data_IF_978065999261
#
_entry.id   IF_978065999261
#
_cell.length_a   1.000
_cell.length_b   1.000
_cell.length_c   1.000
_cell.angle_alpha   90.00
_cell.angle_beta   90.00
_cell.angle_gamma   90.00
#
_symmetry.space_group_name_H-M   'P 1'
#
loop_
_entity.id
_entity.type
_entity.pdbx_description
1 polymer ?
#
# COMPACT_ATOMS: atom_id res chain seq x y z
N UNK A 1 11.07 12.23 -3.44
CA UNK A 1 11.07 11.10 -3.62
C UNK A 1 12.02 10.51 -3.08
N UNK A 2 13.54 11.09 -2.76
CA UNK A 2 14.34 10.45 -1.78
C UNK A 2 13.84 9.72 -0.76
N UNK A 3 13.33 10.90 0.05
CA UNK A 3 13.10 10.41 1.22
C UNK A 3 11.63 9.06 1.53
N UNK A 4 10.80 9.66 0.66
CA UNK A 4 9.54 8.60 0.60
C UNK A 4 10.13 7.21 0.40
N UNK A 5 11.24 7.07 -0.76
CA UNK A 5 11.98 5.84 -1.10
C UNK A 5 12.67 5.13 0.19
N UNK A 6 13.13 6.00 0.81
CA UNK A 6 13.86 5.43 2.40
C UNK A 6 13.06 4.82 3.36
N UNK A 7 12.18 6.28 3.27
CA UNK A 7 10.89 5.50 4.32
C UNK A 7 9.88 4.20 4.00
N UNK A 8 9.99 3.89 2.60
CA UNK A 8 8.98 2.98 1.67
C UNK A 8 9.97 1.53 2.04
N UNK A 9 11.27 2.09 2.28
CA UNK A 9 11.91 0.70 2.00
C UNK A 9 12.02 0.46 3.66
N UNK A 10 11.91 0.98 4.94
CA UNK A 10 12.01 0.57 5.80
C UNK A 10 10.52 -0.02 5.97
N UNK A 11 9.58 0.52 5.86
CA UNK A 11 8.30 0.06 5.97
C UNK A 11 8.11 -1.17 5.22
N UNK A 12 8.43 -1.41 3.65
CA UNK A 12 8.24 -2.58 3.32
C UNK A 12 8.84 -3.54 3.87
N UNK A 13 10.68 -3.64 3.99
CA UNK A 13 11.34 -4.99 4.55
C UNK A 13 10.86 -5.02 5.88
N UNK A 14 10.37 -4.10 6.82
CA UNK A 14 9.37 -4.56 8.24
C UNK A 14 8.31 -5.25 7.65
N UNK A 15 7.36 -4.89 6.70
CA UNK A 15 6.19 -5.66 6.03
C UNK A 15 6.93 -7.05 5.68
N UNK A 16 7.64 -7.49 5.04
CA UNK A 16 8.34 -8.66 4.07
C UNK A 16 8.51 -9.42 5.39
N UNK A 17 9.38 -8.65 6.69
CA UNK A 17 9.48 -9.74 7.48
C UNK A 17 8.88 -10.38 8.19
N UNK A 18 7.73 -9.55 8.79
CA UNK A 18 6.88 -10.00 9.58
C UNK A 18 5.51 -10.70 8.82
N UNK A 19 5.74 -10.59 7.20
CA UNK A 19 3.88 -11.35 6.59
C UNK A 19 4.97 -12.50 6.16
N UNK A 20 6.43 -12.59 5.78
CA UNK A 20 6.85 -13.63 4.81
C UNK A 20 8.10 -14.37 5.55
N UNK A 21 8.61 -13.59 6.74
CA UNK A 21 9.69 -14.46 6.77
C UNK A 21 9.40 -14.79 8.23
N UNK A 22 8.85 -14.25 9.14
CA UNK A 22 8.69 -14.68 11.16
C UNK A 22 7.16 -15.92 11.05
N UNK A 23 7.83 -16.70 11.79
CA UNK A 23 7.26 -17.78 12.13
C UNK A 23 7.17 -19.02 11.24
N UNK A 24 5.72 -19.32 10.60
CA UNK A 24 5.89 -20.26 9.70
C UNK A 24 5.43 -19.32 7.60
N UNK A 25 5.98 -18.20 8.04
CA UNK A 25 6.17 -17.01 6.43
C UNK A 25 5.16 -17.28 6.30
N UNK A 26 4.67 -17.13 4.52
CA UNK A 26 3.53 -16.99 4.04
C UNK A 26 2.16 -17.45 4.36
N UNK A 27 2.70 -18.92 4.37
CA UNK A 27 1.63 -20.10 4.47
C UNK A 27 0.84 -19.64 5.85
N UNK A 28 1.09 -19.19 6.89
CA UNK A 28 0.12 -18.46 8.02
C UNK A 28 -1.12 -17.36 7.62
N UNK A 29 -0.35 -16.52 6.30
CA UNK A 29 -1.16 -15.71 6.32
C UNK A 29 -2.67 -16.02 5.31
N UNK A 30 -3.56 -15.48 6.31
CA UNK A 30 -4.96 -15.46 5.62
C UNK A 30 -5.81 -14.27 6.47
N UNK A 31 -7.29 -14.24 6.21
CA UNK A 31 -8.21 -13.60 6.47
C UNK A 31 -8.13 -13.15 8.23
N UNK A 32 -7.93 -14.19 8.81
CA UNK A 32 -7.98 -14.24 10.59
C UNK A 32 -6.89 -13.94 10.68
N UNK A 33 -5.53 -13.43 10.19
CA UNK A 33 -4.27 -13.32 10.80
C UNK A 33 -3.97 -12.12 10.39
N UNK A 34 -4.67 -11.72 9.16
CA UNK A 34 -5.00 -10.02 9.17
C UNK A 34 -5.67 -9.26 10.04
N UNK A 35 -7.25 -9.88 10.52
CA UNK A 35 -7.54 -9.47 11.04
C UNK A 35 -6.89 -8.87 12.83
N UNK A 36 -6.27 -10.17 13.05
CA UNK A 36 -5.63 -10.23 14.41
C UNK A 36 -4.83 -8.76 14.25
N UNK A 37 -3.80 -8.94 13.49
CA UNK A 37 -2.93 -7.86 13.51
C UNK A 37 -3.64 -6.45 12.90
N UNK A 38 -4.78 -6.37 12.49
CA UNK A 38 -5.71 -4.71 12.07
C UNK A 38 -6.00 -4.72 13.79
N UNK A 39 -6.20 -5.72 14.86
CA UNK A 39 -6.98 -4.91 16.03
C UNK A 39 -5.82 -4.37 16.78
N UNK A 40 -4.76 -4.41 16.26
CA UNK A 40 -3.25 -3.25 17.22
C UNK A 40 -3.81 -2.24 16.01
N UNK A 41 -3.85 -0.69 16.61
CA UNK A 41 -3.67 0.25 15.53
C UNK A 41 -2.52 0.65 15.74
N UNK A 42 -0.93 0.16 15.73
CA UNK A 42 0.38 0.41 15.50
C UNK A 42 0.26 -0.29 13.88
N UNK A 43 -0.13 -1.71 13.86
CA UNK A 43 -0.09 -2.73 12.70
C UNK A 43 -0.58 -1.71 11.49
N UNK A 44 -1.78 -1.69 11.74
CA UNK A 44 -2.65 -1.00 10.79
C UNK A 44 -2.50 0.69 10.66
N UNK A 45 -1.75 0.98 11.54
CA UNK A 45 -1.31 2.37 10.73
C UNK A 45 0.03 1.86 9.62
N UNK A 46 0.56 0.95 10.39
CA UNK A 46 1.67 0.75 9.60
C UNK A 46 1.57 0.54 8.01
N UNK A 47 0.79 -0.36 7.98
CA UNK A 47 -0.27 -0.89 6.79
C UNK A 47 -0.49 0.26 5.54
N UNK A 48 -1.64 0.81 6.59
CA UNK A 48 -2.03 2.08 5.87
C UNK A 48 -0.98 3.32 5.25
N UNK A 49 0.26 3.44 5.89
CA UNK A 49 1.46 4.51 5.70
C UNK A 49 2.18 3.69 4.50
N UNK A 50 2.34 2.62 4.39
CA UNK A 50 3.22 1.78 3.43
C UNK A 50 2.21 1.53 2.08
N UNK A 51 0.79 1.62 2.64
CA UNK A 51 -0.12 2.15 1.42
C UNK A 51 0.29 3.14 0.30
N UNK A 52 0.08 4.47 1.34
CA UNK A 52 0.13 5.40 0.85
C UNK A 52 1.37 6.08 0.65
N UNK A 53 2.29 5.96 0.73
CA UNK A 53 3.60 6.08 0.48
C UNK A 53 4.09 4.85 -0.80
N UNK A 54 3.49 3.95 -0.66
CA UNK A 54 3.73 2.84 -2.16
C UNK A 54 3.29 3.89 -3.50
N UNK A 55 1.68 4.10 -2.93
CA UNK A 55 1.34 4.76 -4.29
C UNK A 55 1.48 6.09 -4.55
N UNK A 56 2.06 6.92 -3.76
CA UNK A 56 2.34 8.11 -4.16
C UNK A 56 3.71 8.29 -4.78
N UNK A 57 5.12 7.13 -4.34
CA UNK A 57 5.94 6.60 -4.64
C UNK A 57 5.99 6.27 -6.08
N UNK A 58 4.91 5.52 -6.57
CA UNK A 58 4.52 4.72 -7.23
C UNK A 58 4.17 5.28 -8.58
N UNK A 59 3.26 6.19 -7.95
CA UNK A 59 2.18 7.36 -9.69
C UNK A 59 3.55 8.13 -9.99
N UNK A 60 4.71 8.68 -8.97
CA UNK A 60 5.33 9.62 -9.07
C UNK A 60 6.38 9.16 -10.16
N UNK A 61 6.68 7.82 -9.61
CA UNK A 61 7.67 7.27 -10.65
C UNK A 61 6.99 6.83 -11.79
N UNK A 62 6.08 6.77 -12.19
CA UNK A 62 5.22 6.21 -13.23
C UNK A 62 5.57 7.55 -14.22
N UNK A 63 4.98 8.32 -13.80
CA UNK A 63 5.20 10.11 -14.07
C UNK A 63 6.47 10.11 -14.22
N UNK A 64 7.62 10.49 -14.06
CA UNK A 64 8.55 10.33 -14.48
C UNK A 64 9.00 9.32 -15.68
N UNK A 65 8.73 7.98 -15.48
CA UNK A 65 8.89 7.19 -16.39
C UNK A 65 8.45 7.63 -17.74
N UNK A 66 7.28 7.95 -17.76
CA UNK A 66 6.17 8.39 -18.92
C UNK A 66 6.94 9.53 -19.21
N UNK A 67 7.65 10.79 -18.49
CA UNK A 67 7.90 12.16 -19.17
C UNK A 67 9.27 11.98 -20.16
N UNK A 68 9.73 10.65 -19.78
CA UNK A 68 11.28 10.02 -20.11
C UNK A 68 10.97 9.19 -21.81
N UNK A 69 10.17 8.14 -21.51
CA UNK A 69 9.93 7.45 -22.68
C UNK A 69 9.01 7.89 -23.63
N UNK A 70 7.86 8.69 -23.28
CA UNK A 70 6.97 8.43 -23.98
C UNK A 70 6.65 10.26 -24.50
N UNK A 71 6.80 9.83 -26.08
CA UNK A 71 7.28 11.50 -27.02
C UNK A 71 5.76 12.19 -27.64
N UNK A 72 4.47 11.26 -27.18
CA UNK A 72 3.71 12.06 -28.03
C UNK A 72 2.64 12.60 -26.70
N UNK A 73 2.40 13.98 -27.10
CA UNK A 73 1.99 14.99 -25.79
C UNK A 73 0.50 14.14 -25.03
N UNK A 74 -0.48 13.96 -26.36
CA UNK A 74 -1.59 13.35 -25.55
C UNK A 74 -1.61 12.23 -25.13
N UNK A 75 -0.32 11.23 -25.39
CA UNK A 75 -0.41 9.56 -24.79
C UNK A 75 -0.05 9.73 -23.47
N UNK A 76 0.84 10.66 -23.07
CA UNK A 76 1.40 11.26 -21.92
C UNK A 76 0.59 11.74 -20.75
N UNK A 77 -0.58 12.77 -21.42
CA UNK A 77 -1.26 13.22 -20.49
C UNK A 77 -2.09 12.17 -20.44
N UNK A 78 -2.73 11.10 -21.31
CA UNK A 78 -3.63 10.33 -20.93
C UNK A 78 -3.02 9.28 -19.78
N UNK A 79 -1.72 9.03 -19.64
CA UNK A 79 -0.92 7.96 -18.50
C UNK A 79 -1.20 8.64 -17.50
N UNK A 80 -0.92 10.00 -17.39
CA UNK A 80 -0.38 10.57 -16.31
C UNK A 80 -1.72 10.77 -15.82
N UNK A 81 -3.26 10.98 -16.15
CA UNK A 81 -4.30 11.03 -15.94
C UNK A 81 -4.94 9.66 -15.26
N UNK A 82 -4.92 8.89 -15.78
CA UNK A 82 -5.26 7.50 -15.52
C UNK A 82 -4.70 6.92 -14.51
N UNK A 83 -3.72 7.26 -14.19
CA UNK A 83 -2.53 7.10 -12.84
C UNK A 83 -2.83 8.29 -11.59
N UNK A 84 -3.20 9.16 -11.68
CA UNK A 84 -3.87 9.65 -10.95
C UNK A 84 -5.41 9.63 -10.50
N UNK A 85 -6.28 9.13 -11.56
CA UNK A 85 -7.60 8.68 -10.95
C UNK A 85 -7.73 7.22 -10.48
N UNK A 86 -6.71 6.85 -10.75
CA UNK A 86 -6.44 4.57 -10.10
C UNK A 86 -5.80 4.76 -9.12
N UNK A 87 -4.82 5.85 -8.51
CA UNK A 87 -4.42 6.15 -7.85
C UNK A 87 -4.94 6.67 -6.26
N UNK A 88 -5.32 7.68 -6.83
CA UNK A 88 -6.77 8.46 -5.78
C UNK A 88 -7.97 7.41 -5.47
N UNK A 89 -8.19 6.96 -6.54
CA UNK A 89 -9.22 6.19 -5.93
C UNK A 89 -9.02 4.97 -4.64
N UNK A 90 -7.88 4.49 -5.54
CA UNK A 90 -6.93 3.17 -4.44
C UNK A 90 -6.28 3.85 -3.01
N UNK A 91 -6.03 5.03 -2.90
CA UNK A 91 -5.73 5.85 -1.64
C UNK A 91 -7.58 6.00 -0.89
N UNK A 92 -8.51 6.45 -1.52
CA UNK A 92 -9.12 6.76 -0.78
C UNK A 92 -10.50 4.85 -0.40
N UNK A 93 -10.19 4.13 -1.51
CA UNK A 93 -11.00 2.73 -0.80
C UNK A 93 -9.72 2.04 0.37
N UNK A 94 -8.54 2.10 0.21
CA UNK A 94 -7.50 1.62 1.12
C UNK A 94 -7.80 2.42 2.30
N UNK A 95 -8.04 3.81 1.99
CA UNK A 95 -8.16 4.55 3.43
C UNK A 95 -9.73 4.12 4.30
N UNK A 96 -10.50 4.21 3.35
CA UNK A 96 -11.99 3.59 4.11
C UNK A 96 -12.09 2.15 4.79
N UNK A 97 -10.98 1.20 3.92
CA UNK A 97 -11.08 -0.34 4.16
C UNK A 97 -10.62 -0.62 5.94
N UNK A 98 -9.05 0.98 6.19
CA UNK A 98 -8.50 0.62 6.81
C UNK A 98 -8.76 1.40 8.43
N UNK A 99 -9.78 2.06 7.74
CA UNK A 99 -10.44 2.96 8.89
C UNK A 99 -12.15 2.11 9.66
N UNK A 100 -12.62 2.00 8.45
CA UNK A 100 -14.07 0.88 8.83
C UNK A 100 -14.01 -0.32 9.14
N UNK A 101 -12.48 -1.30 8.76
CA UNK A 101 -12.22 -2.63 9.29
C UNK A 101 -12.68 -2.75 10.56
N UNK A 102 -13.80 -3.56 10.89
CA UNK A 102 -13.83 -4.22 12.90
C UNK A 102 -13.38 -5.66 12.87
N UNK A 103 -12.00 -5.72 13.45
CA UNK A 103 -11.78 -7.25 13.54
C UNK A 103 -12.90 -7.93 14.17
N UNK A 104 -13.73 -7.35 15.32
CA UNK A 104 -14.81 -8.12 16.07
C UNK A 104 -15.27 -8.48 16.02
N UNK A 105 -15.83 -8.58 14.74
CA UNK A 105 -16.58 -9.24 13.94
C UNK A 105 -16.04 -10.75 13.33
N UNK A 106 -15.11 -10.51 12.97
CA UNK A 106 -14.12 -11.86 12.37
C UNK A 106 -13.93 -12.68 13.40
N UNK A 107 -14.54 -13.96 12.99
CA UNK A 107 -14.88 -15.25 14.04
C UNK A 107 -12.76 -15.52 14.43
N UNK A 108 -12.62 -15.61 15.32
CA UNK A 108 -11.13 -16.21 15.49
C UNK A 108 -10.29 -14.69 15.48
N UNK A 109 -10.73 -13.90 15.62
CA UNK A 109 -9.67 -12.26 15.72
C UNK A 109 -9.50 -12.06 17.18
N UNK A 110 -10.54 -12.28 17.70
CA UNK A 110 -10.87 -12.13 18.95
C UNK A 110 -10.01 -13.73 20.14
#
# INVERSE_FOLDING_TARGET
MRISGLLLMVLALGHLLVMHLMGTGAERINFGFVAVRWASPFWRTWDWMLLMLALVHGINGLRNITLDYVQRPGLRLTINMLSYVIGFTLMVLGTIIVVTFDPSKWPGAV
#
